data_IF_294528608979
#
_entry.id   IF_294528608979
#
_cell.length_a   1.000
_cell.length_b   1.000
_cell.length_c   1.000
_cell.angle_alpha   90.00
_cell.angle_beta   90.00
_cell.angle_gamma   90.00
#
_symmetry.space_group_name_H-M   'P 1'
#
loop_
_entity.id
_entity.type
_entity.pdbx_description
1 polymer ?
#
# COMPACT_ATOMS: atom_id res chain seq x y z
N UNK A 1 -13.66 20.27 -33.23
CA UNK A 1 -13.48 20.84 -31.65
C UNK A 1 -11.91 20.48 -31.09
N UNK A 2 -10.94 20.80 -31.10
CA UNK A 2 -9.60 19.98 -30.94
C UNK A 2 -9.64 19.64 -29.36
N UNK A 3 -9.53 18.12 -29.15
CA UNK A 3 -9.37 17.76 -28.15
C UNK A 3 -8.23 18.16 -27.77
N UNK A 4 -8.02 19.04 -26.18
CA UNK A 4 -7.62 19.73 -25.69
C UNK A 4 -6.81 18.34 -24.89
N UNK A 5 -5.37 18.16 -25.14
CA UNK A 5 -4.47 16.95 -24.63
C UNK A 5 -4.44 17.46 -23.01
N UNK A 6 -5.17 16.69 -22.02
CA UNK A 6 -4.80 17.32 -21.07
C UNK A 6 -3.86 16.48 -20.60
N UNK A 7 -3.20 17.79 -19.46
CA UNK A 7 -1.82 17.06 -18.77
C UNK A 7 -2.09 15.86 -17.57
N UNK A 8 -1.21 15.33 -17.62
CA UNK A 8 -1.08 14.34 -16.34
C UNK A 8 -1.43 15.12 -14.99
N UNK A 9 -0.85 15.69 -14.93
CA UNK A 9 -1.81 16.54 -13.53
C UNK A 9 -3.02 16.99 -13.77
N UNK A 10 -3.52 17.10 -14.36
CA UNK A 10 -4.99 17.44 -14.58
C UNK A 10 -5.92 16.12 -14.73
N UNK A 11 -5.31 15.22 -14.92
CA UNK A 11 -5.48 13.53 -14.54
C UNK A 11 -5.67 13.00 -13.32
N UNK A 12 -4.51 13.65 -12.48
CA UNK A 12 -4.08 13.35 -11.25
C UNK A 12 -5.45 13.59 -10.27
N UNK A 13 -5.68 15.03 -10.67
CA UNK A 13 -6.37 15.94 -9.75
C UNK A 13 -8.11 15.86 -10.15
N UNK A 14 -8.17 15.34 -11.50
CA UNK A 14 -9.87 14.78 -11.83
C UNK A 14 -9.63 13.40 -11.77
N UNK A 15 -8.57 12.62 -11.38
CA UNK A 15 -8.67 10.70 -10.95
C UNK A 15 -8.83 10.82 -9.65
N UNK A 16 -8.21 11.78 -8.60
CA UNK A 16 -8.75 11.67 -6.90
C UNK A 16 -7.75 10.64 -6.86
N UNK A 17 -6.54 10.94 -5.95
CA UNK A 17 -5.55 10.14 -5.93
C UNK A 17 -5.94 9.11 -4.59
N UNK A 18 -6.56 10.07 -3.43
CA UNK A 18 -6.77 9.12 -2.48
C UNK A 18 -8.43 8.46 -2.26
N UNK A 19 -9.22 8.60 -3.59
CA UNK A 19 -10.79 7.62 -3.96
C UNK A 19 -10.65 7.96 -5.44
N UNK A 20 -10.21 7.31 -5.99
CA UNK A 20 -10.05 7.16 -7.57
C UNK A 20 -11.48 6.84 -8.03
N UNK A 21 -11.51 8.31 -9.22
CA UNK A 21 -13.02 8.00 -10.08
C UNK A 21 -13.39 7.63 -11.46
N UNK A 22 -13.98 7.15 -11.84
CA UNK A 22 -14.00 7.21 -13.41
C UNK A 22 -13.28 6.85 -14.23
N UNK A 23 -12.63 7.60 -15.28
CA UNK A 23 -11.66 6.93 -16.41
C UNK A 23 -10.48 7.43 -16.01
N UNK A 24 -10.66 8.49 -15.32
CA UNK A 24 -9.44 9.80 -15.10
C UNK A 24 -9.00 8.88 -13.96
N UNK A 25 -9.24 8.20 -13.00
CA UNK A 25 -8.92 7.72 -11.89
C UNK A 25 -8.26 5.92 -12.47
N UNK A 26 -9.21 5.21 -13.69
CA UNK A 26 -8.34 4.41 -14.06
C UNK A 26 -7.20 4.43 -14.97
N UNK A 27 -6.79 5.48 -15.73
CA UNK A 27 -5.79 6.07 -16.23
C UNK A 27 -4.75 6.08 -15.13
N UNK A 28 -5.01 7.25 -13.95
CA UNK A 28 -4.00 7.71 -13.46
C UNK A 28 -3.24 6.14 -12.42
N UNK A 29 -4.26 5.37 -11.97
CA UNK A 29 -4.19 4.27 -11.46
C UNK A 29 -3.07 3.23 -12.38
N UNK A 30 -3.07 2.98 -13.81
CA UNK A 30 -2.25 2.47 -14.55
C UNK A 30 -0.86 2.83 -14.68
N UNK A 31 -0.82 4.53 -14.71
CA UNK A 31 0.49 5.02 -14.61
C UNK A 31 1.04 5.35 -13.04
N UNK A 32 0.02 4.96 -11.77
CA UNK A 32 1.23 4.79 -11.10
C UNK A 32 1.67 3.27 -10.40
N UNK A 33 0.99 2.09 -11.08
CA UNK A 33 1.23 1.11 -11.18
C UNK A 33 2.73 0.87 -11.74
N UNK A 34 3.08 1.81 -12.91
CA UNK A 34 4.22 2.09 -13.76
C UNK A 34 5.58 2.82 -12.74
N UNK A 35 5.10 3.99 -12.13
CA UNK A 35 5.41 5.08 -11.61
C UNK A 35 6.12 4.56 -10.15
N UNK A 36 5.20 3.43 -9.60
CA UNK A 36 5.83 2.83 -8.73
C UNK A 36 6.81 1.98 -8.25
N UNK A 37 6.90 1.22 -9.40
CA UNK A 37 7.41 -0.35 -9.59
C UNK A 37 8.89 0.14 -9.05
N UNK A 38 9.85 0.77 -8.74
CA UNK A 38 10.77 1.33 -8.36
C UNK A 38 10.95 1.47 -6.86
N UNK A 39 10.29 2.14 -6.21
CA UNK A 39 10.43 2.16 -4.85
C UNK A 39 9.61 1.24 -4.22
N UNK A 40 8.16 0.00 -4.80
CA UNK A 40 7.91 -1.00 -4.45
C UNK A 40 9.13 -2.24 -4.70
N UNK A 41 9.62 -1.83 -5.84
CA UNK A 41 11.03 -3.16 -5.57
C UNK A 41 12.18 -2.75 -4.83
N UNK A 42 12.36 -2.03 -4.41
CA UNK A 42 13.25 -1.58 -3.14
C UNK A 42 12.78 -1.93 -2.13
N UNK A 43 11.48 -1.52 -1.58
CA UNK A 43 10.68 -1.97 -0.31
C UNK A 43 10.47 -3.75 0.00
N UNK A 44 10.04 -4.83 -1.23
CA UNK A 44 10.28 -6.14 -1.76
C UNK A 44 11.97 -6.51 -1.24
N UNK A 45 12.55 -6.10 -1.35
CA UNK A 45 13.82 -6.14 -0.99
C UNK A 45 14.17 -6.69 0.15
N UNK A 46 13.76 -5.76 1.12
CA UNK A 46 13.88 -6.36 2.64
C UNK A 46 12.75 -7.26 3.18
N UNK A 47 11.92 -7.58 2.35
CA UNK A 47 11.24 -8.69 3.03
C UNK A 47 10.96 -10.24 2.21
N UNK A 48 11.28 -11.01 3.14
CA UNK A 48 10.94 -12.23 2.59
C UNK A 48 9.58 -12.77 2.56
N UNK A 49 9.12 -13.37 1.53
CA UNK A 49 7.92 -13.71 0.82
C UNK A 49 8.38 -15.27 0.41
N UNK A 50 7.44 -16.41 1.51
CA UNK A 50 7.38 -17.60 1.45
C UNK A 50 6.48 -17.58 0.52
N UNK A 51 6.77 -19.09 -0.60
CA UNK A 51 5.48 -19.78 -1.29
C UNK A 51 4.27 -20.16 -0.87
N UNK A 52 4.51 -20.15 0.30
CA UNK A 52 2.98 -20.63 0.95
C UNK A 52 2.11 -19.84 1.64
N UNK A 53 2.94 -18.33 1.64
CA UNK A 53 2.46 -17.28 2.32
C UNK A 53 0.56 -16.86 2.04
N UNK A 54 -0.06 -16.79 3.43
CA UNK A 54 -0.99 -15.73 2.77
C UNK A 54 -0.69 -14.14 3.16
N UNK A 55 -0.85 -13.38 1.82
CA UNK A 55 -0.33 -12.32 2.08
C UNK A 55 -1.78 -11.18 1.21
N UNK A 56 -2.00 -9.98 2.34
CA UNK A 56 -3.05 -8.84 2.43
C UNK A 56 -2.21 -7.67 1.68
N UNK A 57 -2.59 -6.97 0.86
CA UNK A 57 -2.18 -5.51 0.05
C UNK A 57 -3.08 -4.17 0.23
N UNK A 58 -3.26 -3.86 1.27
CA UNK A 58 -4.08 -2.76 1.72
C UNK A 58 -3.68 -1.18 1.16
N UNK A 59 -5.24 -1.29 0.43
CA UNK A 59 -4.88 0.39 -0.39
C UNK A 59 -4.14 0.03 -2.20
N UNK A 60 -4.72 -1.46 -2.36
CA UNK A 60 -4.07 -2.30 -3.59
C UNK A 60 -4.21 -1.59 -4.91
N UNK A 61 -4.81 -0.19 -4.92
CA UNK A 61 -4.66 0.47 -6.00
C UNK A 61 -4.91 -0.43 -7.68
N UNK A 62 -4.14 -0.07 -8.20
CA UNK A 62 -3.98 -0.81 -9.92
C UNK A 62 -3.40 -2.00 -9.71
N UNK A 63 -3.06 -2.74 -8.71
CA UNK A 63 -2.58 -4.35 -8.27
C UNK A 63 -1.44 -4.49 -8.80
N UNK A 64 -0.53 -3.54 -8.98
CA UNK A 64 0.96 -3.52 -9.60
C UNK A 64 1.90 -4.30 -8.12
N UNK A 65 1.88 -4.06 -7.31
CA UNK A 65 2.29 -4.71 -6.15
C UNK A 65 2.00 -5.83 -6.14
N UNK A 66 1.02 -6.71 -5.90
CA UNK A 66 0.13 -7.62 -6.24
C UNK A 66 0.80 -8.71 -6.96
N UNK A 67 0.60 -8.54 -8.49
CA UNK A 67 1.22 -9.05 -9.36
C UNK A 67 2.87 -9.42 -9.32
N UNK A 68 3.57 -8.42 -8.87
CA UNK A 68 5.05 -8.90 -8.21
C UNK A 68 4.96 -9.74 -7.22
N UNK A 69 4.34 -9.52 -5.89
CA UNK A 69 4.33 -10.89 -4.95
C UNK A 69 3.69 -12.24 -5.67
N UNK A 70 3.06 -11.72 -6.26
CA UNK A 70 2.33 -13.61 -7.18
C UNK A 70 3.92 -14.18 -7.77
N UNK A 71 4.51 -13.91 -8.64
CA UNK A 71 5.97 -14.02 -8.82
C UNK A 71 6.58 -15.51 -7.50
N UNK A 72 6.10 -14.95 -6.57
CA UNK A 72 6.82 -15.63 -5.35
C UNK A 72 6.01 -16.46 -4.46
N UNK A 73 4.78 -16.16 -4.29
CA UNK A 73 3.57 -17.22 -3.85
C UNK A 73 3.00 -17.78 -4.54
N UNK A 74 3.02 -19.08 -4.65
CA UNK A 74 2.92 -20.28 -5.65
C UNK A 74 2.08 -21.32 -5.39
N UNK A 75 1.82 -21.68 -3.83
CA UNK A 75 0.89 -22.32 -3.37
C UNK A 75 -0.09 -21.41 -2.39
N UNK A 76 0.60 -20.42 -1.75
CA UNK A 76 -0.38 -19.62 -0.91
C UNK A 76 -1.35 -18.83 -1.40
N UNK A 77 -1.89 -17.55 -0.82
CA UNK A 77 -3.08 -16.80 -1.45
C UNK A 77 -2.63 -15.63 -1.09
N UNK A 78 -3.34 -14.95 -2.49
CA UNK A 78 -2.91 -13.31 -2.32
C UNK A 78 -4.23 -12.64 -1.98
N UNK A 79 -4.47 -11.36 -1.56
CA UNK A 79 -5.71 -10.47 -1.49
C UNK A 79 -4.98 -9.14 -1.58
N UNK A 80 -6.22 -8.57 -2.06
CA UNK A 80 -5.94 -7.17 -2.62
C UNK A 80 -7.11 -6.38 -1.92
N UNK A 81 -7.03 -5.30 -0.96
CA UNK A 81 -8.20 -4.65 -0.82
C UNK A 81 -7.85 -3.03 -1.19
N UNK A 82 -8.96 -2.01 -1.25
CA UNK A 82 -9.11 -1.03 -1.74
C UNK A 82 -10.94 -0.61 -1.97
N UNK A 83 -11.11 0.56 -1.04
CA UNK A 83 -12.15 1.51 -0.82
C UNK A 83 -12.90 2.03 -2.13
N UNK A 84 -12.05 2.10 -3.10
CA UNK A 84 -12.35 2.87 -4.44
C UNK A 84 -12.89 1.38 -5.45
N UNK A 85 -14.15 1.42 -5.75
CA UNK A 85 -14.50 0.90 -6.81
C UNK A 85 -13.81 0.52 -8.38
N UNK A 86 -12.86 1.68 -8.61
CA UNK A 86 -12.48 1.79 -9.81
C UNK A 86 -11.00 1.12 -9.50
N UNK A 87 -10.54 1.31 -8.54
CA UNK A 87 -9.21 0.74 -7.90
C UNK A 87 -9.01 -0.69 -8.15
N UNK A 88 -10.68 -0.78 -7.36
CA UNK A 88 -10.77 -2.72 -7.71
C UNK A 88 -11.17 -3.47 -8.77
N UNK A 89 -11.78 -2.61 -9.57
CA UNK A 89 -11.79 -2.90 -11.15
C UNK A 89 -10.52 -2.96 -11.56
N UNK A 90 -9.18 -2.10 -11.08
CA UNK A 90 -8.45 -2.01 -12.19
C UNK A 90 -7.31 -2.78 -12.22
N UNK A 91 -7.25 -3.09 -10.22
CA UNK A 91 -6.29 -4.14 -9.95
C UNK A 91 -7.04 -5.82 -10.67
N UNK A 92 -8.89 -6.03 -10.52
CA UNK A 92 -8.86 -7.17 -10.67
C UNK A 92 -8.17 -7.79 -12.48
N UNK A 93 -8.36 -5.98 -13.27
CA UNK A 93 -7.92 -6.35 -14.71
C UNK A 93 -6.08 -6.14 -15.01
N UNK A 94 -5.62 -5.69 -13.68
CA UNK A 94 -4.53 -6.26 -13.99
C UNK A 94 -3.78 -7.79 -13.15
N UNK A 95 -4.74 -8.43 -12.66
CA UNK A 95 -4.18 -9.74 -11.92
C UNK A 95 -5.10 -10.39 -12.47
N UNK A 96 -6.30 -10.25 -13.56
CA UNK A 96 -6.62 -11.43 -14.22
C UNK A 96 -6.51 -12.99 -14.30
N UNK A 97 -4.80 -13.21 -14.78
CA UNK A 97 -4.53 -14.63 -14.64
C UNK A 97 -4.48 -15.26 -13.43
N UNK A 98 -4.12 -14.09 -11.92
CA UNK A 98 -3.98 -15.07 -10.94
C UNK A 98 -5.30 -15.26 -10.34
N UNK A 99 -6.30 -14.22 -10.85
CA UNK A 99 -7.67 -14.53 -9.98
C UNK A 99 -8.24 -15.43 -10.67
N UNK A 100 -8.23 -15.61 -12.19
CA UNK A 100 -8.81 -17.37 -12.89
C UNK A 100 -8.21 -18.34 -12.29
N UNK A 101 -6.35 -18.61 -11.87
CA UNK A 101 -6.61 -19.72 -11.12
C UNK A 101 -6.94 -19.84 -9.73
N UNK A 102 -7.30 -18.82 -9.36
CA UNK A 102 -7.78 -19.07 -7.70
C UNK A 102 -6.87 -18.64 -6.95
N UNK A 103 -5.51 -18.36 -7.18
CA UNK A 103 -5.09 -17.69 -6.67
C UNK A 103 -4.82 -16.20 -6.32
N UNK A 104 -5.60 -15.41 -6.29
CA UNK A 104 -5.51 -14.22 -5.90
C UNK A 104 -7.50 -13.55 -5.70
N UNK A 105 -7.82 -13.00 -4.68
CA UNK A 105 -9.05 -11.76 -4.66
C UNK A 105 -8.70 -10.72 -4.02
N UNK A 106 -9.36 -10.01 -5.10
CA UNK A 106 -9.25 -8.41 -5.37
C UNK A 106 -10.92 -8.08 -4.31
N UNK A 107 -11.10 -7.16 -3.55
CA UNK A 107 -11.92 -7.16 -2.72
C UNK A 107 -12.02 -5.55 -2.70
N UNK A 108 -13.84 -4.81 -2.27
CA UNK A 108 -13.76 -3.56 -1.78
C UNK A 108 -13.85 -3.33 -0.20
N UNK A 109 -12.93 -2.59 0.52
CA UNK A 109 -12.67 -2.78 1.36
C UNK A 109 -12.34 -1.37 2.08
N UNK A 110 -12.44 -1.19 3.40
CA UNK A 110 -11.80 -0.35 4.05
C UNK A 110 -10.72 -0.38 4.93
N UNK A 111 -9.61 -0.01 5.21
CA UNK A 111 -8.36 -0.49 6.53
C UNK A 111 -9.16 0.16 7.34
N UNK A 112 -10.40 0.96 7.95
CA UNK A 112 -10.96 1.08 8.90
C UNK A 112 -11.64 -0.14 10.32
N UNK A 113 -11.80 -1.22 8.96
CA UNK A 113 -12.80 -2.40 9.33
C UNK A 113 -12.26 -3.24 8.10
N UNK A 114 -11.18 -4.39 8.13
CA UNK A 114 -11.17 -5.54 7.28
C UNK A 114 -11.64 -6.43 7.58
N UNK A 115 -12.62 -7.39 6.22
CA UNK A 115 -13.49 -8.31 6.17
C UNK A 115 -12.89 -9.51 6.48
N UNK A 116 -11.98 -9.57 7.24
CA UNK A 116 -10.81 -10.62 7.91
C UNK A 116 -10.94 -11.19 9.01
N UNK A 117 -10.74 -12.31 9.73
CA UNK A 117 -10.82 -12.62 10.83
C UNK A 117 -9.36 -12.23 11.96
N UNK A 118 -9.15 -12.41 12.82
CA UNK A 118 -7.95 -11.74 13.59
C UNK A 118 -7.22 -13.60 13.18
N UNK A 119 -5.46 -12.66 13.21
CA UNK A 119 -4.63 -13.50 12.64
C UNK A 119 -4.61 -14.73 11.54
N UNK A 120 -5.39 -14.18 10.54
CA UNK A 120 -5.51 -14.82 9.22
C UNK A 120 -3.94 -14.61 8.24
N UNK A 121 -3.15 -13.40 8.10
CA UNK A 121 -2.09 -13.31 7.34
C UNK A 121 -0.80 -13.00 7.82
N UNK A 122 0.02 -14.30 7.18
CA UNK A 122 1.38 -14.03 7.32
C UNK A 122 2.15 -12.96 6.93
N UNK A 123 1.64 -12.11 5.85
CA UNK A 123 2.16 -10.76 5.28
C UNK A 123 1.42 -9.63 5.15
N UNK A 124 1.80 -8.58 5.43
CA UNK A 124 0.95 -7.58 4.81
C UNK A 124 1.53 -6.62 4.23
N UNK A 125 0.95 -5.92 3.22
CA UNK A 125 1.64 -4.61 2.80
C UNK A 125 1.09 -3.70 2.94
N UNK A 126 1.39 -2.22 2.47
CA UNK A 126 0.77 -1.17 1.85
C UNK A 126 1.31 -0.30 1.36
N UNK A 127 1.73 -0.01 -0.10
CA UNK A 127 1.87 0.99 -1.01
C UNK A 127 1.32 1.75 -1.52
N UNK A 128 2.26 3.45 -1.03
CA UNK A 128 1.98 4.44 -1.55
C UNK A 128 0.18 4.99 -1.15
N UNK A 129 -0.54 4.05 0.40
CA UNK A 129 -1.43 5.05 0.53
C UNK A 129 -1.65 5.25 1.79
N UNK A 130 -1.12 4.99 2.57
CA UNK A 130 -0.75 4.82 3.82
C UNK A 130 -1.62 6.46 4.10
N UNK A 131 -0.54 7.13 3.67
CA UNK A 131 -0.87 9.20 4.05
C UNK A 131 -2.39 9.67 3.65
N UNK A 132 -3.05 8.83 3.11
CA UNK A 132 -4.61 8.58 2.84
C UNK A 132 -5.34 7.95 3.87
N UNK A 133 -4.49 7.29 5.27
CA UNK A 133 -5.75 6.51 5.99
C UNK A 133 -6.54 7.21 6.55
N UNK A 134 -7.66 7.59 7.49
CA UNK A 134 -8.18 8.47 7.68
C UNK A 134 -8.17 8.25 9.60
N UNK A 135 -7.55 7.11 9.68
CA UNK A 135 -7.30 7.08 11.35
C UNK A 135 -5.75 6.53 11.65
N UNK A 136 -4.22 6.86 11.24
CA UNK A 136 -3.82 6.28 11.16
C UNK A 136 -3.29 5.12 12.65
N UNK A 137 -3.72 5.59 13.35
CA UNK A 137 -3.06 5.08 14.73
C UNK A 137 -4.19 3.83 14.98
N UNK A 138 -5.62 3.65 15.22
CA UNK A 138 -6.88 3.21 14.67
C UNK A 138 -6.28 1.67 14.01
N UNK A 139 -6.22 2.35 12.48
CA UNK A 139 -6.06 1.46 11.11
C UNK A 139 -4.63 0.42 11.35
N UNK A 140 -3.80 1.20 12.13
CA UNK A 140 -2.25 0.33 12.33
C UNK A 140 -2.71 -1.19 13.40
N UNK A 141 -3.83 -0.77 13.72
CA UNK A 141 -4.56 -1.72 15.03
C UNK A 141 -5.13 -2.91 14.86
N UNK A 142 -5.99 -2.35 13.62
CA UNK A 142 -6.87 -3.39 12.60
C UNK A 142 -5.86 -4.32 12.02
N UNK A 143 -4.66 -3.69 11.26
CA UNK A 143 -3.56 -4.32 10.55
C UNK A 143 -2.95 -5.47 11.32
N UNK A 144 -2.57 -5.00 12.52
CA UNK A 144 -2.23 -5.90 13.70
C UNK A 144 -2.97 -7.00 13.79
N UNK A 145 -4.62 -6.59 14.14
CA UNK A 145 -5.49 -7.66 14.32
C UNK A 145 -4.99 -8.77 13.28
N UNK A 146 -5.78 -8.34 11.80
CA UNK A 146 -5.40 -9.36 11.18
C UNK A 146 -4.39 -10.10 10.67
N UNK A 147 -2.90 -9.52 11.16
CA UNK A 147 -1.32 -10.38 10.80
C UNK A 147 -1.51 -11.24 11.95
N UNK A 148 -1.19 -12.39 11.44
CA UNK A 148 -0.55 -13.82 12.31
C UNK A 148 0.13 -13.24 13.49
N UNK A 149 0.19 -13.97 14.42
CA UNK A 149 1.27 -13.85 15.27
C UNK A 149 2.94 -14.02 14.33
N UNK A 150 3.82 -14.10 14.53
CA UNK A 150 4.92 -13.93 14.03
C UNK A 150 5.42 -13.46 12.38
N UNK A 151 4.17 -13.06 12.01
CA UNK A 151 3.60 -12.26 10.91
C UNK A 151 4.37 -11.45 10.80
N UNK A 152 4.64 -9.96 9.45
CA UNK A 152 4.98 -8.76 9.38
C UNK A 152 4.27 -8.17 8.21
N UNK A 153 3.86 -6.83 8.44
CA UNK A 153 3.77 -5.62 8.18
C UNK A 153 4.86 -4.89 7.50
N UNK A 154 4.74 -4.48 6.33
CA UNK A 154 5.31 -3.36 5.13
C UNK A 154 4.95 -2.63 4.94
N UNK A 155 5.42 -1.37 5.73
CA UNK A 155 4.27 0.24 4.75
C UNK A 155 5.38 0.89 4.09
N UNK A 156 5.11 1.13 2.86
CA UNK A 156 6.01 1.74 1.67
C UNK A 156 5.42 3.54 1.06
N UNK A 157 6.04 3.94 1.28
CA UNK A 157 6.01 5.34 0.36
C UNK A 157 7.71 6.20 0.15
N UNK A 158 7.03 6.71 -1.08
CA UNK A 158 7.73 7.62 -1.70
C UNK A 158 8.21 8.83 -1.07
N UNK A 159 7.50 9.21 -0.22
CA UNK A 159 7.79 10.43 0.47
C UNK A 159 7.57 10.51 2.16
N UNK A 160 8.17 10.81 2.96
CA UNK A 160 8.39 11.03 4.69
C UNK A 160 8.66 12.66 4.95
N UNK A 161 8.50 13.04 6.14
CA UNK A 161 8.70 14.49 6.80
C UNK A 161 10.14 14.35 6.92
N UNK A 162 10.51 15.05 5.88
CA UNK A 162 12.57 15.42 6.20
C UNK A 162 12.40 17.03 5.99
N UNK A 163 13.60 17.96 6.04
CA UNK A 163 14.26 19.15 5.45
C UNK A 163 14.68 18.75 4.32
N UNK A 164 14.32 19.78 3.21
CA UNK A 164 15.09 19.81 1.86
C UNK A 164 14.00 18.99 0.84
N UNK A 165 12.86 18.52 1.09
CA UNK A 165 11.72 18.25 0.09
C UNK A 165 11.60 19.41 -0.51
N UNK A 166 11.35 18.75 -2.25
CA UNK A 166 10.99 19.69 -3.03
C UNK A 166 10.19 20.43 -3.38
N UNK A 167 10.06 21.86 -3.67
CA UNK A 167 8.93 22.14 -4.05
C UNK A 167 7.60 21.77 -4.30
N UNK A 168 7.63 21.08 -4.99
CA UNK A 168 6.81 19.85 -6.04
C UNK A 168 6.10 19.10 -5.12
N UNK A 169 6.84 18.25 -4.32
CA UNK A 169 6.69 17.58 -3.02
C UNK A 169 5.68 18.70 -1.98
N UNK A 170 5.99 19.40 -1.67
CA UNK A 170 5.37 19.79 -0.32
C UNK A 170 3.86 20.69 -0.93
N UNK A 171 4.06 20.75 -2.94
CA UNK A 171 2.81 21.24 -2.74
C UNK A 171 1.62 20.17 -3.42
N UNK A 172 2.63 18.97 -3.51
CA UNK A 172 1.31 17.69 -3.51
C UNK A 172 0.86 17.07 -1.86
N UNK A 173 1.88 17.57 -1.44
CA UNK A 173 1.39 16.92 -0.11
C UNK A 173 0.27 17.92 0.76
N UNK A 174 0.37 19.66 0.35
CA UNK A 174 -0.55 20.56 0.95
C UNK A 174 -2.19 20.15 -0.32
N UNK A 175 -2.00 19.59 -1.49
CA UNK A 175 -2.86 19.74 -2.49
C UNK A 175 -4.01 18.52 -2.34
N UNK A 176 -3.28 17.29 -1.34
CA UNK A 176 -3.83 15.76 -1.29
C UNK A 176 -3.98 15.70 -0.34
N UNK A 177 -3.46 16.57 1.04
CA UNK A 177 -3.63 16.80 2.18
C UNK A 177 -2.64 15.36 2.62
N UNK A 178 -1.69 14.98 2.21
CA UNK A 178 -1.36 13.91 2.65
C UNK A 178 -0.43 13.95 4.16
N UNK A 179 -0.91 13.10 5.23
CA UNK A 179 -0.75 12.59 6.25
C UNK A 179 1.01 11.79 6.12
N UNK A 180 2.09 13.17 6.49
CA UNK A 180 3.42 12.92 6.13
C UNK A 180 4.32 12.71 7.35
N UNK A 181 4.51 11.82 8.48
CA UNK A 181 5.81 11.61 9.43
C UNK A 181 6.54 11.53 9.14
N UNK A 182 7.35 11.67 10.04
CA UNK A 182 8.68 11.87 10.19
C UNK A 182 8.87 9.90 10.54
N UNK A 183 10.29 9.70 10.09
CA UNK A 183 10.79 8.40 10.93
C UNK A 183 10.36 7.98 12.24
N UNK A 184 10.68 9.05 13.24
CA UNK A 184 10.46 9.06 14.35
C UNK A 184 9.07 8.38 14.46
N UNK A 185 8.06 9.29 14.03
CA UNK A 185 7.13 9.42 14.48
C UNK A 185 6.35 8.14 13.66
N UNK A 186 6.66 7.98 12.56
CA UNK A 186 6.16 6.06 12.02
C UNK A 186 6.53 5.26 12.89
N UNK A 187 7.91 5.52 13.64
CA UNK A 187 8.26 4.29 14.22
C UNK A 187 7.01 4.29 15.97
N UNK A 188 7.18 5.67 16.34
CA UNK A 188 5.69 5.84 17.22
C UNK A 188 4.54 5.31 16.76
N UNK A 189 4.30 5.41 15.74
CA UNK A 189 2.80 4.81 15.43
C UNK A 189 2.39 3.27 15.47
N UNK A 190 3.63 3.01 14.82
CA UNK A 190 3.90 1.62 15.20
C UNK A 190 3.66 0.62 16.10
N UNK A 191 5.18 1.32 17.51
CA UNK A 191 4.93 1.09 18.68
C UNK A 191 3.92 1.45 19.22
N UNK A 192 3.08 2.46 19.23
CA UNK A 192 1.52 2.31 20.11
C UNK A 192 0.29 1.48 19.44
N UNK A 193 0.79 1.17 18.21
CA UNK A 193 -0.12 0.03 17.51
C UNK A 193 0.38 -1.36 18.21
N UNK A 194 0.98 -1.37 18.79
CA UNK A 194 1.27 -2.90 19.31
C UNK A 194 2.62 -3.77 18.13
N UNK A 195 3.10 -2.79 17.27
CA UNK A 195 3.98 -4.11 16.73
C UNK A 195 5.62 -3.89 17.59
N UNK A 196 6.37 -4.94 17.29
CA UNK A 196 7.57 -4.88 17.59
C UNK A 196 8.36 -5.25 17.00
N UNK A 197 9.73 -4.99 16.51
CA UNK A 197 10.98 -5.07 15.91
C UNK A 197 10.36 -4.07 14.78
N UNK A 198 10.77 -2.96 15.12
CA UNK A 198 9.88 -2.23 14.23
C UNK A 198 11.68 -1.54 13.72
N UNK A 199 11.89 -1.64 11.82
CA UNK A 199 12.77 -1.51 11.26
C UNK A 199 12.58 -0.03 9.96
N UNK A 200 13.35 0.79 10.23
CA UNK A 200 12.75 1.75 9.69
C UNK A 200 13.86 2.31 8.67
N UNK A 201 13.59 1.63 6.74
CA UNK A 201 14.69 2.12 5.69
C UNK A 201 14.56 2.93 5.33
N UNK A 202 15.16 3.89 5.06
CA UNK A 202 15.37 5.03 4.26
C UNK A 202 16.47 5.08 2.61
N UNK A 203 16.22 5.58 1.74
CA UNK A 203 16.50 5.03 0.78
C UNK A 203 17.66 6.23 0.27
N UNK A 204 18.83 6.18 0.03
CA UNK A 204 20.13 7.11 0.05
C UNK A 204 19.44 8.41 -1.46
N UNK A 205 19.58 9.42 -1.45
CA UNK A 205 19.59 10.22 -2.62
C UNK A 205 17.71 10.17 -3.14
N UNK A 206 16.98 9.69 -2.16
CA UNK A 206 15.10 9.48 -2.77
C UNK A 206 15.17 10.22 -1.07
N UNK A 207 13.35 10.66 -1.36
CA UNK A 207 12.62 10.53 -0.01
C UNK A 207 12.12 9.35 0.08
N UNK A 208 11.79 7.98 -0.15
CA UNK A 208 11.44 6.50 -0.32
C UNK A 208 11.94 6.62 1.48
N UNK A 209 11.35 6.26 2.23
CA UNK A 209 10.48 5.05 3.50
C UNK A 209 9.99 3.89 3.15
N UNK A 210 10.53 2.96 4.05
CA UNK A 210 9.61 1.51 4.06
C UNK A 210 10.13 0.98 5.30
N UNK A 211 8.75 0.94 5.73
CA UNK A 211 8.72 0.54 7.78
C UNK A 211 8.04 -0.48 8.11
N UNK A 212 9.20 -1.75 8.48
CA UNK A 212 8.37 -3.00 8.83
C UNK A 212 8.21 -2.73 10.52
N UNK A 213 7.53 -3.86 10.40
CA UNK A 213 6.63 -3.93 11.80
C UNK A 213 6.37 -5.46 12.14
N UNK A 214 6.56 -6.18 12.97
CA UNK A 214 6.22 -7.75 13.37
C UNK A 214 5.20 -7.37 14.38
N UNK A 215 4.34 -8.72 14.45
CA UNK A 215 3.36 -8.96 15.44
C UNK A 215 3.98 -9.82 16.79
N UNK A 216 4.08 -9.66 17.96
CA UNK A 216 5.00 -10.10 18.60
C UNK A 216 4.22 -11.73 18.21
N UNK A 217 5.00 -13.04 19.13
CA UNK A 217 4.49 -13.99 19.27
C UNK A 217 3.56 -14.31 20.57
N UNK A 218 2.52 -14.54 20.68
CA UNK A 218 1.51 -15.14 21.98
C UNK A 218 2.55 -15.31 22.49
N UNK A 219 2.40 -15.34 23.83
CA UNK A 219 2.95 -15.36 25.43
C UNK A 219 2.02 -16.61 25.05
N UNK A 220 2.35 -18.13 24.99
CA UNK A 220 1.66 -19.49 25.21
C UNK A 220 0.64 -18.99 26.89
#
# INVERSE_FOLDING_TARGET
>A
MSDMIRTQEEITISGNPRHPEGVDGSKMLLRMNESHTPVTGWALGFWTVNETDTVLDIGCGGGAALKRIATQVTTGHLIGVDYSPVSVATARETNSDAINTHKMDILEASVEQLPFADDTFDKIITVESFYFWPSPQKNLKEVLRVLKNSGTFLLVADVYQKEGLSDKTLENIRNFHLFNPTPEEFRTLFEQAGFSDIQIHLKDGKDWICVEGHKASGSR
#
